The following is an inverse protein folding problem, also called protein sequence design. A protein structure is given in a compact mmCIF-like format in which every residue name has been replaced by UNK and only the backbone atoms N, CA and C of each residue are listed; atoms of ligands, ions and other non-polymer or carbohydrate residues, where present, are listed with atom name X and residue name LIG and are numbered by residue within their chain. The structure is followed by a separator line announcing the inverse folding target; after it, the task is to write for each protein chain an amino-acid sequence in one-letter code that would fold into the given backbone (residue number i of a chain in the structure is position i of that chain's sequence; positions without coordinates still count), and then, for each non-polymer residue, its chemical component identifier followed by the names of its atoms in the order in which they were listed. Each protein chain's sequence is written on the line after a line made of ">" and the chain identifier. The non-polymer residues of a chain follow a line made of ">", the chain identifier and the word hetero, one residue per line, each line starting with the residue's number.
data_IF_363382319439
#
_entry.id   IF_363382319439
#
_cell.length_a   1.000
_cell.length_b   1.000
_cell.length_c   1.000
_cell.angle_alpha   90.00
_cell.angle_beta   90.00
_cell.angle_gamma   90.00
#
_symmetry.space_group_name_H-M   'P 1'
#
loop_
_entity.id
_entity.type
_entity.pdbx_description
1 polymer ?
#
# COMPACT_ATOMS: atom_id res chain seq x y z
N UNK A 1 -15.79 15.85 -12.54
CA UNK A 1 -15.19 15.17 -11.35
C UNK A 1 -14.52 16.21 -10.65
N UNK A 2 -13.27 15.99 -11.34
CA UNK A 2 -11.94 17.09 -11.34
C UNK A 2 -12.55 18.46 -10.71
N UNK A 3 -13.28 19.16 -11.46
CA UNK A 3 -13.72 20.54 -11.32
C UNK A 3 -14.78 20.38 -10.11
N UNK A 4 -15.47 19.27 -9.61
CA UNK A 4 -16.22 19.36 -8.32
C UNK A 4 -15.10 19.27 -6.99
N UNK A 5 -14.25 18.62 -7.53
CA UNK A 5 -13.18 18.22 -6.10
C UNK A 5 -12.66 19.95 -5.93
N UNK A 6 -12.13 20.63 -7.00
CA UNK A 6 -11.20 21.42 -7.05
C UNK A 6 -12.05 22.45 -6.30
N UNK A 7 -13.14 22.87 -6.65
CA UNK A 7 -14.12 24.00 -6.31
C UNK A 7 -14.92 23.91 -4.74
N UNK A 8 -15.88 22.26 -4.30
CA UNK A 8 -16.23 22.50 -3.68
C UNK A 8 -15.69 21.25 -2.54
N UNK A 9 -15.74 22.15 -1.32
CA UNK A 9 -15.41 21.60 -0.02
C UNK A 9 -15.96 20.34 0.75
N UNK A 10 -17.40 20.33 0.30
CA UNK A 10 -18.38 19.74 0.85
C UNK A 10 -18.32 18.04 0.40
N UNK A 11 -17.65 17.05 1.67
CA UNK A 11 -16.90 15.69 1.40
C UNK A 11 -18.45 14.71 0.91
N UNK A 12 -19.52 14.88 0.93
CA UNK A 12 -20.39 14.10 0.54
C UNK A 12 -20.32 14.42 -0.91
N UNK A 13 -20.16 15.58 -1.93
CA UNK A 13 -20.29 15.94 -3.05
C UNK A 13 -18.96 15.19 -4.01
N UNK A 14 -17.76 15.73 -3.01
CA UNK A 14 -16.76 14.64 -4.03
C UNK A 14 -16.45 13.04 -3.23
N UNK A 15 -17.09 12.61 -2.62
CA UNK A 15 -17.60 11.60 -2.45
C UNK A 15 -18.16 10.44 -3.63
N UNK A 16 -19.17 11.38 -4.03
CA UNK A 16 -20.07 11.11 -4.91
C UNK A 16 -18.99 11.07 -6.78
N UNK A 17 -19.03 12.39 -6.93
CA UNK A 17 -17.88 12.72 -7.21
C UNK A 17 -16.31 11.29 -7.92
N UNK A 18 -16.35 11.28 -6.99
CA UNK A 18 -15.00 9.87 -6.92
C UNK A 18 -15.89 8.70 -7.09
N UNK A 19 -16.92 8.48 -6.83
CA UNK A 19 -17.45 7.43 -6.71
C UNK A 19 -18.28 6.81 -8.72
N UNK A 20 -18.37 8.35 -9.35
CA UNK A 20 -18.56 8.10 -10.53
C UNK A 20 -17.21 8.30 -11.16
N UNK A 21 -16.57 8.75 -10.82
CA UNK A 21 -14.91 8.94 -11.78
C UNK A 21 -14.56 6.98 -11.31
N UNK A 22 -15.04 6.50 -10.34
CA UNK A 22 -14.63 4.62 -10.24
C UNK A 22 -15.22 4.31 -11.15
N UNK A 23 -17.12 4.35 -11.45
CA UNK A 23 -17.95 3.67 -12.68
C UNK A 23 -17.28 3.63 -13.69
N UNK A 24 -17.08 4.86 -13.89
CA UNK A 24 -16.60 5.45 -15.74
C UNK A 24 -15.26 4.79 -16.04
N UNK A 25 -14.26 4.69 -14.78
CA UNK A 25 -12.95 3.68 -15.05
C UNK A 25 -12.82 2.47 -14.56
N UNK A 26 -13.95 2.08 -14.32
CA UNK A 26 -13.98 0.45 -14.19
C UNK A 26 -14.87 0.05 -15.55
N UNK A 27 -15.58 0.95 -16.22
CA UNK A 27 -16.21 0.34 -17.21
C UNK A 27 -15.09 0.34 -18.55
N UNK A 28 -14.34 0.84 -18.46
CA UNK A 28 -13.04 1.60 -19.46
C UNK A 28 -11.99 0.32 -20.12
N UNK A 29 -11.93 0.03 -20.91
CA UNK A 29 -10.49 -1.12 -20.97
C UNK A 29 -9.65 -0.32 -20.72
N UNK A 30 -8.48 -1.26 -19.98
CA UNK A 30 -7.51 -0.72 -19.54
C UNK A 30 -6.56 -0.26 -20.15
N UNK A 31 -6.44 -0.93 -21.73
CA UNK A 31 -4.98 -1.49 -22.29
C UNK A 31 -5.71 -0.25 -23.62
N UNK A 32 -6.79 0.03 -24.20
CA UNK A 32 -7.26 1.02 -25.25
C UNK A 32 -7.77 2.28 -24.85
N UNK A 33 -8.68 2.70 -23.54
CA UNK A 33 -9.49 3.72 -23.37
C UNK A 33 -8.89 4.40 -22.11
N UNK A 34 -8.44 3.67 -20.75
CA UNK A 34 -8.56 4.62 -19.69
C UNK A 34 -6.86 5.44 -19.22
N UNK A 35 -6.45 5.60 -20.47
CA UNK A 35 -5.31 6.39 -20.74
C UNK A 35 -5.60 8.02 -20.64
N UNK A 36 -6.70 8.14 -21.32
CA UNK A 36 -7.52 9.22 -21.63
C UNK A 36 -8.55 10.07 -20.15
N UNK A 37 -8.01 8.82 -19.17
CA UNK A 37 -8.35 9.46 -17.86
C UNK A 37 -7.09 10.14 -16.70
N UNK A 38 -6.11 9.67 -17.27
CA UNK A 38 -4.59 9.38 -17.00
C UNK A 38 -3.82 10.95 -17.29
N UNK A 39 -5.02 12.22 -16.52
CA UNK A 39 -4.23 13.63 -16.72
C UNK A 39 -3.75 14.01 -15.37
N UNK A 40 -2.98 15.24 -15.88
CA UNK A 40 -2.68 16.19 -14.02
C UNK A 40 -3.59 16.20 -13.51
N UNK A 41 -4.47 16.76 -13.76
CA UNK A 41 -5.66 17.64 -13.62
C UNK A 41 -6.26 16.41 -12.26
N UNK A 42 -6.59 15.16 -12.85
CA UNK A 42 -6.71 14.28 -12.21
C UNK A 42 -5.86 13.61 -11.27
N UNK A 43 -4.58 13.63 -11.16
CA UNK A 43 -3.75 13.53 -10.12
C UNK A 43 -3.49 14.70 -9.19
N UNK A 44 -3.85 15.50 -9.53
CA UNK A 44 -4.07 17.14 -7.94
C UNK A 44 -5.41 16.84 -7.63
N UNK A 45 -6.87 16.19 -8.53
CA UNK A 45 -7.57 15.90 -8.01
C UNK A 45 -7.15 14.79 -6.36
N UNK A 46 -6.70 13.82 -7.14
CA UNK A 46 -6.44 12.35 -6.11
C UNK A 46 -6.00 12.82 -5.10
N UNK A 47 -4.51 14.19 -4.97
CA UNK A 47 -3.75 14.73 -4.26
C UNK A 47 -4.81 15.19 -3.24
N UNK A 48 -6.15 15.98 -3.82
CA UNK A 48 -6.44 17.01 -2.78
C UNK A 48 -7.52 15.76 -1.82
N UNK A 49 -8.02 14.46 -2.72
CA UNK A 49 -9.01 13.73 -1.62
C UNK A 49 -8.08 12.64 -1.15
N UNK A 50 -7.09 12.52 -1.11
CA UNK A 50 -5.80 11.87 -0.36
C UNK A 50 -5.58 12.48 1.33
N UNK A 51 -5.60 14.28 1.38
CA UNK A 51 -5.21 14.82 1.85
C UNK A 51 -5.50 14.52 2.94
N UNK A 52 -4.40 14.80 4.22
CA UNK A 52 -4.40 14.29 5.97
C UNK A 52 -5.67 14.12 6.81
N UNK A 53 -6.80 15.56 6.25
CA UNK A 53 -8.20 15.57 6.44
C UNK A 53 -9.11 15.26 6.10
N UNK A 54 -9.17 14.45 4.84
CA UNK A 54 -10.16 13.85 4.05
C UNK A 54 -10.89 12.64 4.59
N UNK A 55 -12.32 12.43 4.76
CA UNK A 55 -12.82 11.36 5.31
C UNK A 55 -12.39 10.21 4.75
N UNK A 56 -12.13 8.81 5.63
CA UNK A 56 -12.03 7.45 5.16
C UNK A 56 -12.64 6.95 3.76
N UNK A 57 -13.69 7.09 3.74
CA UNK A 57 -14.11 6.68 2.94
C UNK A 57 -14.56 7.22 1.21
N UNK A 58 -14.07 8.95 1.53
CA UNK A 58 -13.61 9.50 -0.09
C UNK A 58 -11.83 9.01 -0.44
N UNK A 59 -11.10 8.87 0.90
CA UNK A 59 -9.71 8.25 0.70
C UNK A 59 -8.95 6.87 -0.03
N UNK A 60 -10.45 5.89 0.82
CA UNK A 60 -10.61 4.47 0.37
C UNK A 60 -11.21 4.47 -1.10
N UNK A 61 -12.36 5.34 -1.57
CA UNK A 61 -12.36 5.47 -2.94
C UNK A 61 -11.66 5.70 -4.16
N UNK A 62 -10.92 6.94 -3.14
CA UNK A 62 -9.76 7.75 -4.18
C UNK A 62 -8.55 7.12 -4.71
N UNK A 63 -8.11 5.84 -3.55
CA UNK A 63 -7.15 4.67 -3.46
C UNK A 63 -7.49 3.56 -4.50
N UNK A 64 -8.63 3.47 -4.72
CA UNK A 64 -8.94 2.22 -5.70
C UNK A 64 -9.53 3.18 -6.82
N UNK A 65 -9.59 4.39 -6.83
CA UNK A 65 -9.39 4.68 -8.61
C UNK A 65 -7.97 4.89 -8.59
N UNK A 66 -6.99 5.80 -7.63
CA UNK A 66 -5.75 5.41 -8.62
C UNK A 66 -5.24 3.86 -8.67
N UNK A 67 -5.63 2.95 -8.36
CA UNK A 67 -4.87 1.48 -8.84
C UNK A 67 -6.06 1.41 -9.83
N UNK A 68 -6.81 1.47 -10.14
CA UNK A 68 -7.39 1.02 -11.58
C UNK A 68 -6.73 2.06 -12.33
N UNK A 69 -6.42 3.15 -12.32
CA UNK A 69 -5.61 4.14 -13.13
C UNK A 69 -4.48 3.34 -13.60
N UNK A 70 -3.65 3.28 -12.44
CA UNK A 70 -1.97 2.67 -12.91
C UNK A 70 -2.09 1.16 -13.25
N UNK A 71 -3.61 0.18 -13.38
CA UNK A 71 -3.79 -0.40 -13.87
C UNK A 71 -3.76 -0.42 -15.59
N UNK A 72 -3.79 0.66 -16.17
CA UNK A 72 -3.68 0.90 -17.21
C UNK A 72 -1.80 0.76 -17.78
N UNK A 73 -1.21 0.34 -18.38
CA UNK A 73 0.56 0.41 -18.37
C UNK A 73 0.32 1.35 -19.35
N UNK A 74 -0.25 2.47 -20.15
CA UNK A 74 0.68 3.59 -20.42
C UNK A 74 0.40 4.84 -19.29
N UNK A 75 -1.00 4.46 -18.46
CA UNK A 75 -1.04 5.48 -17.37
C UNK A 75 0.14 5.38 -16.44
N UNK A 76 0.65 4.44 -16.23
CA UNK A 76 1.84 3.48 -15.27
C UNK A 76 2.79 4.29 -15.82
N UNK A 77 2.94 4.03 -17.11
CA UNK A 77 4.44 4.50 -17.70
C UNK A 77 4.63 5.62 -17.23
N UNK A 78 3.71 6.51 -17.76
CA UNK A 78 3.74 7.88 -18.29
C UNK A 78 3.86 8.01 -15.94
N UNK A 79 3.16 7.69 -15.20
CA UNK A 79 3.16 7.97 -13.94
C UNK A 79 4.64 7.55 -13.49
N UNK A 80 5.73 6.42 -13.63
CA UNK A 80 6.65 5.44 -13.62
C UNK A 80 8.11 6.78 -14.36
N UNK A 81 7.96 7.43 -15.47
CA UNK A 81 8.93 8.22 -16.34
C UNK A 81 9.17 9.49 -14.91
N UNK A 82 8.12 9.77 -14.31
CA UNK A 82 8.05 11.08 -13.61
C UNK A 82 9.55 10.62 -12.40
N UNK A 83 9.74 9.22 -12.38
CA UNK A 83 11.13 9.11 -11.56
C UNK A 83 12.78 8.73 -12.03
N UNK A 84 12.48 8.51 -13.26
CA UNK A 84 13.44 8.37 -14.63
C UNK A 84 14.32 9.61 -15.12
N UNK A 85 13.57 10.79 -14.58
CA UNK A 85 14.44 11.95 -15.22
C UNK A 85 15.66 12.38 -14.16
N UNK A 86 15.79 11.56 -13.35
CA UNK A 86 17.36 11.81 -12.12
C UNK A 86 18.35 10.98 -12.68
N UNK A 87 19.02 10.59 -13.83
CA UNK A 87 20.12 10.41 -14.21
C UNK A 87 20.27 11.47 -15.56
N UNK A 88 21.29 12.16 -14.96
CA UNK A 88 22.02 12.80 -15.99
C UNK A 88 21.40 14.37 -16.44
N UNK A 89 21.90 15.39 -15.95
CA UNK A 89 22.21 16.65 -17.21
C UNK A 89 21.56 17.03 -17.74
N UNK A 90 20.32 18.20 -16.85
CA UNK A 90 19.69 18.96 -17.56
C UNK A 90 19.33 20.32 -16.09
N UNK A 91 19.54 21.59 -16.56
CA UNK A 91 19.63 22.72 -15.70
C UNK A 91 17.97 22.95 -16.35
N UNK A 92 17.30 22.46 -14.60
CA UNK A 92 16.06 22.47 -15.17
C UNK A 92 15.60 24.46 -14.77
N UNK A 93 15.37 25.31 -15.41
CA UNK A 93 15.19 26.53 -15.73
C UNK A 93 14.01 26.66 -13.78
N UNK A 94 14.28 27.48 -13.54
CA UNK A 94 13.62 27.87 -12.00
C UNK A 94 12.25 28.57 -12.31
N UNK A 95 12.04 28.95 -13.52
CA UNK A 95 11.17 30.12 -13.67
C UNK A 95 10.07 29.39 -14.80
N UNK A 96 9.61 27.89 -14.61
CA UNK A 96 8.10 27.68 -15.08
C UNK A 96 7.14 26.99 -13.54
N UNK A 97 6.21 27.88 -13.89
CA UNK A 97 5.40 28.41 -13.06
C UNK A 97 4.13 26.73 -12.33
N UNK A 98 4.69 25.77 -13.29
CA UNK A 98 3.78 24.67 -13.16
C UNK A 98 4.02 23.27 -12.16
N UNK A 99 3.32 23.47 -11.11
CA UNK A 99 3.78 22.32 -9.76
C UNK A 99 3.68 21.21 -10.81
N UNK A 100 5.13 20.99 -10.66
CA UNK A 100 5.64 19.47 -11.67
C UNK A 100 5.22 18.52 -11.85
N UNK A 101 4.96 17.64 -12.39
CA UNK A 101 3.97 16.14 -12.20
C UNK A 101 4.59 15.32 -11.35
N UNK A 102 6.00 15.41 -11.17
CA UNK A 102 6.94 14.91 -9.90
C UNK A 102 6.53 15.47 -8.29
N UNK A 103 5.89 16.78 -8.24
CA UNK A 103 5.94 17.21 -7.05
C UNK A 103 4.07 16.24 -6.66
N UNK A 104 3.56 16.48 -7.77
CA UNK A 104 2.18 15.73 -6.82
C UNK A 104 2.12 14.25 -7.03
N UNK A 105 3.17 13.28 -8.09
CA UNK A 105 3.25 12.27 -7.35
C UNK A 105 3.29 11.77 -6.19
N UNK A 106 5.05 12.83 -5.74
CA UNK A 106 5.29 12.88 -4.35
C UNK A 106 4.49 12.80 -3.26
N UNK A 107 3.37 13.90 -3.28
CA UNK A 107 2.28 14.35 -2.24
C UNK A 107 1.51 13.23 -2.35
N UNK A 108 0.88 12.47 -3.17
CA UNK A 108 0.54 10.81 -3.40
C UNK A 108 1.04 10.02 -3.24
N UNK A 109 2.64 9.90 -2.52
CA UNK A 109 3.03 8.54 -2.08
C UNK A 109 3.37 8.76 -0.41
N UNK A 110 3.00 10.47 0.16
CA UNK A 110 3.25 10.64 1.29
C UNK A 110 1.94 10.16 1.71
N UNK A 111 0.66 10.78 0.61
CA UNK A 111 -0.79 10.36 1.73
C UNK A 111 -1.25 8.74 1.44
N UNK A 112 -0.24 7.98 0.52
CA UNK A 112 -0.91 6.55 0.91
C UNK A 112 -0.03 6.39 2.16
N UNK A 113 1.53 6.39 2.54
CA UNK A 113 2.33 6.34 3.90
C UNK A 113 0.96 6.40 4.70
N UNK A 114 0.57 7.44 4.56
CA UNK A 114 -0.39 8.11 5.79
C UNK A 114 -1.12 7.51 6.14
N UNK A 115 -1.98 6.76 4.79
CA UNK A 115 -2.77 5.68 5.28
C UNK A 115 -2.80 4.48 5.65
N UNK A 116 -1.37 4.03 5.26
CA UNK A 116 -1.11 2.79 5.99
C UNK A 116 -0.38 2.96 7.35
N UNK A 117 0.04 4.45 8.04
CA UNK A 117 0.69 4.47 9.72
C UNK A 117 -0.57 4.75 10.22
N UNK A 118 -2.09 4.73 9.74
CA UNK A 118 -3.43 4.65 10.44
C UNK A 118 -3.83 3.79 11.34
N UNK A 119 -2.80 3.94 12.60
CA UNK A 119 -3.07 2.84 13.72
C UNK A 119 -4.33 2.78 14.12
N UNK A 120 -5.54 3.00 14.00
CA UNK A 120 -6.75 2.95 14.50
C UNK A 120 -7.52 1.84 13.84
N UNK A 121 -8.49 1.26 15.36
CA UNK A 121 -8.85 0.20 15.99
C UNK A 121 -10.44 -0.50 14.77
N UNK A 122 -10.93 0.55 13.77
CA UNK A 122 -12.28 0.67 13.13
C UNK A 122 -11.75 0.01 11.74
N UNK A 123 -13.01 -0.64 11.42
CA UNK A 123 -13.12 -1.97 10.61
C UNK A 123 -12.90 -0.21 9.38
N UNK A 124 -13.30 0.93 9.13
CA UNK A 124 -13.30 1.31 8.25
C UNK A 124 -11.63 1.82 7.81
N UNK A 125 -11.15 1.98 9.03
CA UNK A 125 -9.53 2.42 8.59
C UNK A 125 -8.76 1.19 8.18
N UNK A 126 -8.93 -0.17 8.94
CA UNK A 126 -8.39 -1.56 7.96
C UNK A 126 -8.84 -1.66 6.86
N UNK A 127 -9.78 -1.36 6.38
CA UNK A 127 -10.26 -1.19 5.20
C UNK A 127 -9.68 -0.58 4.40
N UNK A 128 -9.63 0.78 4.45
CA UNK A 128 -8.81 2.04 3.93
C UNK A 128 -6.82 1.47 3.75
N UNK A 129 -6.21 0.79 4.84
CA UNK A 129 -5.01 0.58 4.67
C UNK A 129 -5.19 -0.64 4.12
N UNK A 130 -6.19 -1.85 3.88
CA UNK A 130 -6.16 -2.79 3.35
C UNK A 130 -6.18 -2.60 1.77
N UNK A 131 -6.83 -1.30 1.46
CA UNK A 131 -6.73 -1.06 -0.45
C UNK A 131 -5.38 -0.50 -0.19
N UNK A 132 -5.01 0.43 0.44
CA UNK A 132 -3.48 0.63 0.56
C UNK A 132 -2.54 -0.27 -0.16
N UNK A 133 -2.67 -1.09 0.72
CA UNK A 133 -1.61 -2.48 0.47
C UNK A 133 -1.83 -3.15 -0.69
N UNK A 134 -3.17 -3.20 -1.04
CA UNK A 134 -3.47 -3.82 -2.04
C UNK A 134 -2.77 -2.76 -3.67
N UNK A 135 -2.78 -1.70 -3.48
CA UNK A 135 -2.37 -0.85 -4.16
C UNK A 135 -0.80 -0.90 -4.15
N UNK A 136 -0.10 -1.05 -3.41
CA UNK A 136 0.87 -1.68 -3.11
C UNK A 136 1.62 -2.95 -3.44
N UNK A 137 1.02 -3.59 -3.59
CA UNK A 137 0.86 -4.75 -3.94
C UNK A 137 0.78 -5.13 -5.65
N UNK A 138 0.22 -4.31 -5.84
CA UNK A 138 0.39 -3.91 -7.37
C UNK A 138 1.65 -3.70 -8.03
N UNK A 139 2.04 -2.26 -7.36
CA UNK A 139 3.31 -1.94 -7.84
C UNK A 139 4.50 -3.11 -7.50
N UNK A 140 4.52 -3.67 -6.55
CA UNK A 140 5.39 -4.97 -6.50
C UNK A 140 5.16 -6.08 -7.57
N UNK A 141 4.50 -5.85 -8.72
CA UNK A 141 4.09 -6.48 -9.82
C UNK A 141 4.39 -5.84 -11.20
N UNK A 142 4.16 -4.73 -10.89
CA UNK A 142 4.10 -3.53 -12.00
C UNK A 142 5.83 -3.98 -12.64
N UNK A 143 6.59 -4.67 -12.30
CA UNK A 143 7.64 -4.19 -13.15
C UNK A 143 8.84 -3.28 -12.23
N UNK A 144 9.88 -3.21 -12.89
CA UNK A 144 11.24 -2.71 -12.09
C UNK A 144 10.80 -1.12 -11.37
N UNK A 145 10.13 -0.56 -12.51
CA UNK A 145 9.38 0.60 -11.61
C UNK A 145 9.47 0.78 -10.32
N UNK A 146 7.76 -0.20 -10.41
CA UNK A 146 7.02 -0.23 -9.15
C UNK A 146 7.33 -0.38 -8.26
N UNK A 147 8.64 -1.72 -7.99
CA UNK A 147 9.66 -2.14 -7.21
C UNK A 147 10.29 -1.35 -6.84
N UNK A 148 10.99 0.17 -7.34
CA UNK A 148 11.97 0.51 -7.10
C UNK A 148 11.38 1.56 -6.74
N UNK A 149 10.35 2.26 -6.74
CA UNK A 149 9.27 3.53 -5.95
C UNK A 149 9.09 2.42 -4.44
N UNK A 150 8.60 1.41 -4.21
CA UNK A 150 8.45 0.77 -2.64
C UNK A 150 9.53 0.30 -1.75
N UNK A 151 10.95 0.22 -2.96
CA UNK A 151 11.97 0.05 -1.92
C UNK A 151 13.11 0.86 -1.44
N UNK A 152 12.99 2.27 -2.52
CA UNK A 152 13.98 3.37 -2.54
C UNK A 152 13.41 4.77 -2.72
N UNK A 153 11.96 5.17 -2.65
CA UNK A 153 11.26 6.65 -2.58
C UNK A 153 11.45 6.72 -1.10
N UNK A 154 12.26 7.57 -1.20
CA UNK A 154 12.40 8.05 0.32
C UNK A 154 11.27 9.31 0.99
N UNK A 155 10.78 8.53 1.97
CA UNK A 155 9.30 9.34 2.80
C UNK A 155 9.97 10.55 3.53
N UNK A 156 8.93 12.06 3.66
CA UNK A 156 9.37 12.37 4.63
C UNK A 156 10.28 12.04 6.40
N UNK A 157 11.18 12.93 6.69
CA UNK A 157 11.68 12.48 7.70
C UNK A 157 12.68 11.09 7.83
N UNK A 158 12.90 10.64 6.59
CA UNK A 158 14.25 9.90 5.96
C UNK A 158 13.14 8.14 6.66
N UNK A 159 11.66 7.96 6.44
CA UNK A 159 11.13 7.23 6.13
C UNK A 159 10.71 6.29 5.11
N UNK A 160 10.42 5.11 5.17
CA UNK A 160 10.53 4.45 3.80
C UNK A 160 9.10 3.32 4.36
N UNK A 161 8.44 2.90 2.74
CA UNK A 161 7.80 2.38 2.92
C UNK A 161 7.48 0.79 3.84
N UNK A 162 8.71 -0.23 3.48
CA UNK A 162 9.23 -1.10 4.45
C UNK A 162 8.86 -1.06 5.83
N UNK A 163 9.47 0.11 6.48
CA UNK A 163 9.68 0.37 7.57
C UNK A 163 7.98 0.87 8.19
N UNK A 164 7.14 1.70 7.67
CA UNK A 164 6.05 1.90 7.92
C UNK A 164 5.01 1.02 7.87
N UNK A 165 5.48 -0.35 7.08
CA UNK A 165 3.95 -1.57 6.85
C UNK A 165 4.79 -2.23 8.02
N UNK A 166 5.95 -2.30 8.42
CA UNK A 166 6.46 -3.08 9.59
C UNK A 166 5.98 -2.84 10.89
N UNK A 167 6.18 -1.38 10.95
CA UNK A 167 5.42 -0.57 12.46
C UNK A 167 4.00 -0.81 12.26
N UNK A 168 3.12 -0.64 11.71
CA UNK A 168 1.89 -0.59 11.51
C UNK A 168 1.19 -2.00 11.27
N UNK A 169 1.86 -3.02 10.85
CA UNK A 169 1.78 -4.41 11.18
C UNK A 169 2.15 -4.82 12.47
N UNK A 170 3.04 -4.81 13.20
CA UNK A 170 3.11 -5.10 14.53
C UNK A 170 1.95 -4.23 15.42
N UNK A 171 1.38 -3.33 15.57
CA UNK A 171 0.40 -2.41 16.29
C UNK A 171 -0.24 -3.28 16.05
N UNK A 172 -1.00 -3.59 14.81
CA UNK A 172 -2.40 -4.52 14.39
C UNK A 172 -2.05 -5.72 15.16
N UNK A 173 -0.61 -6.33 15.43
CA UNK A 173 -0.62 -7.33 16.02
C UNK A 173 -0.90 -7.55 17.81
N UNK A 174 -0.38 -6.33 18.07
CA UNK A 174 0.14 -5.97 19.59
C UNK A 174 -2.02 -5.91 19.60
N UNK A 175 -2.64 -4.96 18.95
CA UNK A 175 -4.20 -4.72 19.04
C UNK A 175 -4.90 -5.96 19.11
N UNK A 176 -4.25 -7.10 18.31
CA UNK A 176 -5.18 -8.45 18.13
C UNK A 176 -4.89 -8.96 19.25
N UNK A 177 -3.74 -9.00 20.18
CA UNK A 177 -3.28 -9.90 21.48
C UNK A 177 -3.85 -8.64 22.70
N UNK A 178 -4.00 -7.81 23.02
CA UNK A 178 -4.42 -7.15 23.61
C UNK A 178 -6.58 -7.12 24.02
N UNK A 179 -7.20 -7.43 22.87
CA UNK A 179 -8.27 -7.13 23.03
C UNK A 179 -9.12 -8.21 22.65
N UNK A 180 -9.95 -8.50 24.20
CA UNK A 180 -10.06 -9.88 23.90
C UNK A 180 -11.97 -9.93 23.42
N UNK A 181 -12.07 -8.79 23.22
CA UNK A 181 -13.63 -8.56 22.97
C UNK A 181 -13.91 -7.85 21.30
N UNK A 182 -12.77 -8.18 20.68
CA UNK A 182 -13.54 -7.70 19.30
C UNK A 182 -14.37 -7.82 18.31
N UNK A 183 -15.02 -6.54 17.78
CA UNK A 183 -16.13 -6.23 16.75
C UNK A 183 -15.75 -7.81 15.57
N UNK A 184 -16.45 -8.71 15.40
CA UNK A 184 -16.49 -9.47 14.24
C UNK A 184 -16.05 -9.06 13.29
N UNK A 185 -16.27 -7.52 12.88
CA UNK A 185 -16.00 -7.11 11.52
C UNK A 185 -14.52 -6.38 11.93
N UNK A 186 -14.15 -5.78 12.48
CA UNK A 186 -12.96 -5.36 12.91
C UNK A 186 -12.04 -6.78 12.84
N UNK A 187 -12.07 -7.71 13.13
CA UNK A 187 -11.27 -8.84 13.44
C UNK A 187 -11.33 -9.55 11.87
N UNK A 188 -11.91 -9.39 11.22
CA UNK A 188 -12.01 -10.03 9.95
C UNK A 188 -11.48 -9.24 8.57
N UNK A 189 -11.33 -7.86 9.24
CA UNK A 189 -10.76 -6.79 8.30
C UNK A 189 -9.34 -6.85 8.84
N UNK A 190 -8.79 -7.07 10.06
CA UNK A 190 -7.44 -7.02 10.32
C UNK A 190 -6.93 -8.47 9.48
N UNK A 191 -7.49 -9.47 9.81
CA UNK A 191 -6.78 -10.81 8.89
C UNK A 191 -6.92 -10.49 7.90
N UNK A 192 -7.74 -9.74 7.20
CA UNK A 192 -7.64 -9.70 5.43
C UNK A 192 -6.36 -8.65 5.29
N UNK A 193 -6.27 -7.31 5.92
CA UNK A 193 -5.21 -6.64 5.92
C UNK A 193 -3.89 -7.34 6.72
N UNK A 194 -3.62 -8.16 7.33
CA UNK A 194 -2.48 -9.03 7.41
C UNK A 194 -2.33 -9.72 6.21
N UNK A 195 -3.24 -10.47 6.07
CA UNK A 195 -3.33 -11.48 4.29
C UNK A 195 -2.46 -10.58 3.36
N UNK A 196 -2.70 -9.51 3.15
CA UNK A 196 -2.33 -8.36 2.27
C UNK A 196 -0.71 -7.87 1.84
N UNK A 197 -0.75 -7.92 2.91
CA UNK A 197 0.66 -7.15 4.39
C UNK A 197 1.64 -8.54 3.38
N UNK A 198 1.03 -9.51 3.98
CA UNK A 198 2.26 -10.68 3.82
C UNK A 198 2.38 -11.17 2.31
N UNK A 199 0.98 -11.11 1.58
CA UNK A 199 1.41 -11.30 0.11
C UNK A 199 2.04 -9.88 -0.68
N UNK A 200 2.08 -9.16 -0.38
CA UNK A 200 3.53 -7.48 -0.86
C UNK A 200 4.80 -8.16 -0.55
N UNK A 201 5.01 -8.61 0.79
CA UNK A 201 5.84 -8.60 1.36
C UNK A 201 6.66 -10.01 0.84
N UNK A 202 6.04 -10.82 0.52
CA UNK A 202 6.36 -12.18 -0.52
C UNK A 202 6.70 -12.00 -1.61
N UNK A 203 5.88 -11.07 -2.14
CA UNK A 203 6.19 -10.63 -3.62
C UNK A 203 7.66 -9.73 -3.73
N UNK A 204 7.58 -8.65 -2.99
CA UNK A 204 9.16 -8.01 -2.88
C UNK A 204 9.94 -8.78 -2.45
N UNK A 205 10.32 -9.98 -1.82
CA UNK A 205 11.51 -10.91 -1.07
C UNK A 205 11.36 -12.15 -2.27
N UNK A 206 10.40 -12.17 -3.10
CA UNK A 206 10.58 -13.54 -4.02
C UNK A 206 10.69 -13.13 -5.56
N UNK A 207 10.88 -11.60 -5.72
CA UNK A 207 10.73 -10.84 -7.01
C UNK A 207 12.73 -11.08 -7.57
N UNK A 208 12.34 -11.75 -9.11
CA UNK A 208 13.59 -12.34 -9.78
C UNK A 208 14.65 -11.48 -9.38
N UNK A 209 14.75 -10.33 -9.43
CA UNK A 209 15.96 -9.21 -9.72
C UNK A 209 15.95 -8.82 -8.28
N UNK A 210 14.99 -8.54 -7.80
CA UNK A 210 15.10 -7.47 -6.11
C UNK A 210 14.93 -8.04 -5.39
N UNK A 211 14.96 -9.22 -5.32
CA UNK A 211 14.46 -10.12 -3.80
C UNK A 211 15.62 -9.61 -2.93
N UNK A 212 17.03 -9.81 -3.13
CA UNK A 212 18.09 -9.40 -2.27
C UNK A 212 17.91 -8.06 -1.87
N UNK A 213 17.61 -7.04 -2.58
CA UNK A 213 17.45 -5.57 -2.44
C UNK A 213 16.00 -5.44 -1.27
N UNK A 214 15.08 -5.90 -1.58
CA UNK A 214 13.96 -6.34 -0.54
C UNK A 214 14.21 -6.86 0.47
N UNK A 215 14.86 -7.76 0.45
CA UNK A 215 15.51 -8.42 2.05
C UNK A 215 16.29 -7.17 2.85
N UNK A 216 17.59 -6.79 1.82
CA UNK A 216 17.98 -5.87 2.69
C UNK A 216 17.34 -4.59 3.16
N UNK A 217 16.16 -4.01 2.05
CA UNK A 217 15.28 -3.24 2.71
C UNK A 217 14.46 -3.05 4.02
N UNK A 218 14.60 -4.48 4.18
CA UNK A 218 13.45 -4.82 5.72
C UNK A 218 14.67 -5.16 6.42
N UNK A 219 15.82 -5.24 6.62
CA UNK A 219 16.78 -5.28 7.63
C UNK A 219 17.86 -4.95 7.94
N UNK A 220 18.48 -3.52 7.17
CA UNK A 220 19.51 -2.77 7.12
C UNK A 220 19.53 -1.93 8.17
N UNK A 221 18.83 -1.73 9.28
CA UNK A 221 18.84 -1.49 10.47
C UNK A 221 18.34 -2.94 11.41
N UNK A 222 18.92 -2.56 12.68
CA UNK A 222 18.92 -3.40 13.35
C UNK A 222 16.98 -3.30 13.79
N UNK A 223 16.17 -2.12 13.96
CA UNK A 223 14.77 -2.12 14.66
C UNK A 223 14.42 -2.67 13.51
N UNK A 224 14.51 -2.59 11.62
CA UNK A 224 13.65 -3.03 11.32
C UNK A 224 13.96 -4.38 10.73
N UNK A 225 15.02 -5.03 11.33
CA UNK A 225 15.63 -6.76 11.20
C UNK A 225 14.76 -7.29 12.36
N UNK A 226 14.69 -6.52 13.58
CA UNK A 226 13.65 -7.01 14.92
C UNK A 226 12.14 -7.10 14.62
N UNK A 227 11.87 -5.94 14.09
CA UNK A 227 10.47 -6.26 13.15
C UNK A 227 10.38 -7.15 12.58
N UNK A 228 11.17 -7.34 11.52
CA UNK A 228 10.93 -8.27 10.35
C UNK A 228 10.64 -9.93 11.25
N UNK A 229 11.86 -9.95 12.09
CA UNK A 229 11.71 -11.28 12.80
C UNK A 229 10.86 -11.34 13.84
N UNK A 230 10.09 -10.00 14.78
CA UNK A 230 9.32 -10.53 15.24
C UNK A 230 7.73 -10.90 14.68
N UNK A 231 7.32 -10.16 13.64
CA UNK A 231 6.01 -10.40 12.71
C UNK A 231 5.82 -11.10 12.52
N UNK A 232 7.37 -12.38 11.96
CA UNK A 232 7.18 -12.81 10.77
C UNK A 232 6.79 -14.30 11.94
N UNK A 233 8.04 -14.41 13.24
CA UNK A 233 7.79 -15.20 14.40
C UNK A 233 6.62 -15.60 14.66
N UNK A 234 5.59 -14.51 15.37
CA UNK A 234 4.23 -13.94 15.77
C UNK A 234 3.30 -14.76 14.79
N UNK A 235 3.62 -14.37 13.50
CA UNK A 235 2.48 -14.75 12.69
C UNK A 235 2.79 -16.28 11.99
N UNK A 236 3.93 -17.07 11.84
CA UNK A 236 4.39 -18.15 12.04
C UNK A 236 3.52 -19.54 12.94
N UNK A 237 4.22 -18.82 14.45
CA UNK A 237 3.67 -19.49 15.41
C UNK A 237 2.06 -19.36 15.88
N UNK A 238 1.21 -18.84 15.00
CA UNK A 238 0.52 -17.58 15.52
C UNK A 238 -0.47 -19.56 15.88
N UNK A 239 -0.72 -19.50 17.00
CA UNK A 239 -2.08 -20.84 17.19
C UNK A 239 -3.50 -20.91 16.72
N UNK A 240 -3.80 -21.63 15.84
CA UNK A 240 -5.21 -22.06 15.07
C UNK A 240 -5.55 -22.69 16.72
N UNK A 241 -6.30 -21.65 17.36
CA UNK A 241 -7.10 -22.39 18.64
C UNK A 241 -8.26 -22.65 17.69
N UNK A 242 -7.77 -24.41 17.87
CA UNK A 242 -9.46 -24.74 17.18
C UNK A 242 -10.80 -24.14 17.94
N UNK A 243 -10.84 -23.33 17.72
CA UNK A 243 -12.07 -22.73 17.59
C UNK A 243 -13.41 -23.29 16.55
N UNK A 244 -14.02 -24.68 17.38
CA UNK A 244 -15.05 -25.59 16.77
C UNK A 244 -15.88 -24.57 16.40
N UNK A 245 -16.18 -23.47 15.98
CA UNK A 245 -17.37 -22.83 15.36
C UNK A 245 -17.30 -21.77 14.98
N UNK A 246 -15.75 -21.97 14.37
CA UNK A 246 -15.55 -21.12 13.25
C UNK A 246 -15.60 -21.19 11.90
N UNK A 247 -16.07 -20.42 11.17
CA UNK A 247 -16.62 -20.55 9.61
C UNK A 247 -15.54 -21.07 8.76
N UNK A 248 -16.02 -22.09 7.78
CA UNK A 248 -14.70 -22.64 7.14
C UNK A 248 -13.88 -21.66 6.27
N UNK A 249 -14.68 -20.42 5.98
CA UNK A 249 -13.51 -19.31 5.30
C UNK A 249 -12.69 -18.72 5.86
N UNK A 250 -12.71 -18.57 7.51
CA UNK A 250 -12.03 -18.21 8.49
C UNK A 250 -10.90 -19.18 8.76
N UNK A 251 -10.94 -20.09 9.06
CA UNK A 251 -9.73 -21.34 9.06
C UNK A 251 -9.11 -21.31 7.72
N UNK A 252 -9.48 -21.40 6.52
CA UNK A 252 -8.69 -20.95 5.19
C UNK A 252 -8.05 -19.79 5.07
N UNK A 253 -8.42 -18.45 5.62
CA UNK A 253 -7.58 -17.67 5.85
C UNK A 253 -6.37 -17.16 6.71
N UNK A 254 -7.01 -18.08 8.02
CA UNK A 254 -6.21 -17.98 8.94
C UNK A 254 -4.19 -19.09 8.22
N UNK A 255 -4.91 -20.02 7.80
CA UNK A 255 -3.59 -20.87 7.42
C UNK A 255 -2.92 -20.41 6.32
N UNK A 256 -3.52 -19.70 5.65
CA UNK A 256 -2.90 -19.04 4.53
C UNK A 256 -1.98 -18.04 4.78
N UNK A 257 -2.47 -17.25 5.84
CA UNK A 257 -1.45 -16.62 6.84
C UNK A 257 -0.38 -16.73 7.81
N UNK A 258 -0.44 -18.18 7.74
CA UNK A 258 0.64 -18.63 8.28
C UNK A 258 1.32 -19.19 7.09
N UNK A 259 1.35 -20.13 6.31
CA UNK A 259 1.82 -20.44 5.05
C UNK A 259 2.40 -18.99 4.24
N UNK A 260 2.29 -17.85 3.86
CA UNK A 260 2.79 -16.94 3.92
C UNK A 260 3.45 -16.32 4.85
N UNK A 261 3.14 -16.06 6.29
CA UNK A 261 4.65 -15.86 7.28
C UNK A 261 5.34 -16.87 7.23
N UNK A 262 5.53 -18.13 6.89
CA UNK A 262 6.71 -18.97 7.27
C UNK A 262 7.50 -19.29 5.64
N UNK A 263 6.86 -18.64 4.91
CA UNK A 263 7.56 -18.35 3.47
C UNK A 263 8.48 -17.82 3.66
N UNK A 264 7.97 -15.91 4.28
CA UNK A 264 8.38 -14.83 4.63
C UNK A 264 9.45 -15.09 5.41
N UNK A 265 9.57 -15.62 6.77
CA UNK A 265 10.30 -16.33 7.62
C UNK A 265 11.51 -16.89 7.29
N UNK A 266 11.41 -17.91 6.70
CA UNK A 266 12.32 -18.50 6.09
C UNK A 266 13.56 -17.89 5.18
N UNK A 267 12.79 -17.25 4.28
CA UNK A 267 13.64 -16.30 3.17
C UNK A 267 14.42 -15.05 4.07
N UNK A 268 13.96 -14.29 5.19
CA UNK A 268 14.40 -13.55 5.99
C UNK A 268 15.54 -14.28 7.53
N UNK A 269 15.50 -15.57 7.45
CA UNK A 269 15.95 -16.07 8.20
C UNK A 269 17.88 -16.69 7.59
N UNK A 270 16.98 -16.97 6.52
CA UNK A 270 18.19 -17.49 5.49
C UNK A 270 19.28 -16.31 4.55
N UNK A 271 18.34 -15.06 4.76
CA UNK A 271 19.61 -13.81 4.13
C UNK A 271 20.09 -13.48 5.18
N UNK A 272 19.94 -13.38 6.70
CA UNK A 272 20.32 -12.77 7.69
C UNK A 272 21.40 -14.01 8.29
N UNK A 273 21.91 -15.19 7.74
CA UNK A 273 22.60 -16.25 8.32
C UNK A 273 22.19 -16.96 9.33
N UNK A 274 20.91 -17.28 9.42
CA UNK A 274 20.19 -17.46 10.50
C UNK A 274 20.20 -18.99 9.84
N UNK A 275 20.87 -20.11 10.39
CA UNK A 275 19.97 -21.41 10.32
C UNK A 275 18.95 -21.95 10.47
N UNK A 276 17.72 -22.35 9.83
CA UNK A 276 16.36 -22.35 10.18
C UNK A 276 16.61 -23.79 11.42
N UNK A 277 16.17 -23.19 12.64
CA UNK A 277 15.61 -23.87 13.69
C UNK A 277 14.40 -23.89 14.16
#
# INVERSE_FOLDING_TARGET
>A
MCEIVMIHDVEHIRLEAVSVMNLIVARSNAYLERDKYGTDILFQSIVKLLKKGARLHVKKKTVHLLHMLLNCPRVMASFCSCFMEGDGSGMVDINSNESSTFSVISVIFESLAECIACTGSNAEELQLRKHTIILLAFFASSGKCGVEILLNYGLPKGKDFPAIILQSLVCDLDLEESDTAQQPEVFKERTLLIREVLILLNRLVSHPKYSSHALRALTNSREKATLTVDVTSRLSSKRTFFWQDVSMTRQIRESEIIDLAQVLRRRVFTFLGGSNQ
#
